data_IF_272178123827
#
_entry.id   IF_272178123827
#
_cell.length_a   1.000
_cell.length_b   1.000
_cell.length_c   1.000
_cell.angle_alpha   90.00
_cell.angle_beta   90.00
_cell.angle_gamma   90.00
#
_symmetry.space_group_name_H-M   'P 1'
#
loop_
_entity.id
_entity.type
_entity.pdbx_description
1 polymer ?
#
# COMPACT_ATOMS: atom_id res chain seq x y z
N UNK A 1 4.88 1.68 6.88
CA UNK A 1 3.54 2.34 7.02
C UNK A 1 3.04 1.17 6.46
N UNK A 2 1.42 1.15 7.10
CA UNK A 2 0.54 0.10 6.72
C UNK A 2 -0.70 1.09 6.11
N UNK A 3 -1.17 1.19 4.85
CA UNK A 3 -2.05 1.43 4.37
C UNK A 3 -3.61 0.71 4.29
N UNK A 4 -4.47 0.48 5.07
CA UNK A 4 -5.05 -0.36 5.25
C UNK A 4 -6.50 -0.60 5.40
N UNK A 5 -7.78 -1.34 4.74
CA UNK A 5 -9.08 -0.56 5.42
C UNK A 5 -10.07 -0.95 4.16
N UNK A 6 -10.98 0.05 4.34
CA UNK A 6 -12.50 0.11 3.40
C UNK A 6 -12.05 -0.21 1.30
N UNK A 7 -12.78 -1.11 1.29
CA UNK A 7 -12.43 -0.87 -0.34
C UNK A 7 -12.82 0.71 -0.87
N UNK A 8 -11.79 1.73 -1.96
CA UNK A 8 -12.51 2.84 -2.52
C UNK A 8 -11.63 4.11 -1.82
N UNK A 9 -11.38 3.36 -0.70
CA UNK A 9 -10.81 4.84 -0.13
C UNK A 9 -9.29 5.69 -0.74
N UNK A 10 -8.98 4.94 -1.92
CA UNK A 10 -7.81 5.06 -2.82
C UNK A 10 -6.35 4.94 -2.13
N UNK A 11 -6.21 3.70 -1.73
CA UNK A 11 -5.27 2.88 -1.61
C UNK A 11 -3.91 2.71 -2.79
N UNK A 12 -4.37 2.17 -3.64
CA UNK A 12 -3.84 1.64 -5.13
C UNK A 12 -3.16 3.09 -5.35
N UNK A 13 -3.71 4.01 -5.65
CA UNK A 13 -3.87 5.47 -6.18
C UNK A 13 -2.08 6.27 -5.18
N UNK A 14 -2.79 6.14 -3.78
CA UNK A 14 -1.82 6.60 -2.98
C UNK A 14 -0.47 5.74 -2.73
N UNK A 15 -0.69 4.50 -3.56
CA UNK A 15 0.69 3.83 -3.18
C UNK A 15 1.46 4.21 -4.67
N UNK A 16 1.15 4.35 -5.69
CA UNK A 16 1.38 4.91 -7.06
C UNK A 16 1.84 6.03 -7.22
N UNK A 17 1.28 7.17 -6.35
CA UNK A 17 1.56 8.56 -6.21
C UNK A 17 2.92 8.39 -5.29
N UNK A 18 2.83 7.99 -3.95
CA UNK A 18 4.14 7.99 -3.36
C UNK A 18 5.09 7.44 -3.99
N UNK A 19 5.12 6.40 -4.68
CA UNK A 19 6.09 5.47 -5.30
C UNK A 19 6.74 6.98 -6.32
N UNK A 20 5.90 7.35 -7.17
CA UNK A 20 6.34 8.02 -8.16
C UNK A 20 7.22 9.40 -7.77
N UNK A 21 6.43 9.81 -6.62
CA UNK A 21 7.13 11.01 -5.94
C UNK A 21 8.69 10.97 -5.43
N UNK A 22 8.65 9.80 -4.97
CA UNK A 22 10.02 9.24 -4.18
C UNK A 22 10.60 9.14 -5.75
N UNK A 23 10.25 9.01 -6.87
CA UNK A 23 12.01 9.10 -7.62
C UNK A 23 11.72 10.64 -8.32
N UNK A 24 10.78 11.20 -8.13
CA UNK A 24 11.23 12.79 -8.50
C UNK A 24 12.25 13.04 -7.35
N UNK A 25 11.97 13.31 -5.98
CA UNK A 25 12.27 13.67 -5.27
C UNK A 25 13.62 13.25 -4.66
N UNK A 26 14.13 11.81 -4.98
CA UNK A 26 15.24 11.31 -4.21
C UNK A 26 16.04 10.78 -5.76
N UNK A 27 17.11 11.26 -7.04
CA UNK A 27 17.42 10.95 -7.49
C UNK A 27 18.15 9.74 -6.93
N UNK A 28 18.24 9.09 -8.17
CA UNK A 28 19.46 7.80 -8.78
C UNK A 28 18.81 6.85 -7.30
N UNK A 29 17.85 6.40 -6.86
CA UNK A 29 17.21 5.70 -5.86
C UNK A 29 16.73 4.53 -6.35
N UNK A 30 16.69 3.46 -6.21
CA UNK A 30 16.02 2.02 -6.46
C UNK A 30 15.00 1.86 -5.52
N UNK A 31 13.48 2.02 -6.26
CA UNK A 31 12.16 1.28 -5.40
C UNK A 31 11.16 -0.03 -5.98
N UNK A 32 10.87 -0.34 -5.29
CA UNK A 32 10.10 -1.73 -5.99
C UNK A 32 8.45 -1.35 -5.99
N UNK A 33 7.90 -2.23 -6.50
CA UNK A 33 6.25 -2.21 -6.92
C UNK A 33 5.56 -3.57 -6.63
N UNK A 34 5.62 -4.23 -5.80
CA UNK A 34 4.78 -5.63 -6.24
C UNK A 34 3.71 -5.87 -5.46
N UNK A 35 3.30 -7.00 -6.02
CA UNK A 35 1.86 -7.41 -5.81
C UNK A 35 2.22 -9.20 -5.76
N UNK A 36 1.30 -9.86 -4.89
CA UNK A 36 1.47 -11.33 -4.72
C UNK A 36 1.57 -11.62 -6.98
N UNK A 37 0.66 -11.78 -7.85
CA UNK A 37 0.60 -11.95 -8.75
C UNK A 37 1.39 -11.13 -9.90
N UNK A 38 2.21 -11.50 -10.95
CA UNK A 38 2.42 -10.39 -12.04
C UNK A 38 1.12 -10.16 -12.64
N UNK A 39 1.00 -10.79 -13.38
CA UNK A 39 -0.33 -10.47 -13.88
C UNK A 39 -1.35 -9.62 -13.34
N UNK A 40 -1.98 -9.51 -12.05
CA UNK A 40 -2.56 -8.59 -11.44
C UNK A 40 -1.94 -7.27 -11.14
N UNK A 41 -0.27 -7.36 -10.77
CA UNK A 41 0.48 -6.41 -10.60
C UNK A 41 0.37 -5.47 -12.17
N UNK A 42 0.12 -6.11 -13.54
CA UNK A 42 0.34 -5.09 -14.54
C UNK A 42 -0.89 -5.03 -14.89
N UNK A 43 -2.34 -5.69 -14.37
CA UNK A 43 -3.57 -5.66 -15.05
C UNK A 43 -4.21 -4.40 -14.21
N UNK A 44 -4.02 -4.00 -13.38
CA UNK A 44 -4.23 -3.51 -11.92
C UNK A 44 -3.59 -1.95 -11.36
N UNK A 45 -2.53 -2.82 -10.42
CA UNK A 45 -1.51 -1.19 -9.92
C UNK A 45 -0.95 -0.86 -10.96
N UNK A 46 -0.01 -1.19 -12.20
CA UNK A 46 0.93 -1.05 -13.03
C UNK A 46 -0.09 0.25 -14.18
N UNK A 47 -1.54 -0.20 -14.17
CA UNK A 47 -2.48 1.14 -14.94
C UNK A 47 -2.85 2.15 -14.22
N UNK A 48 -3.19 1.76 -12.72
CA UNK A 48 -3.24 3.20 -12.34
C UNK A 48 -1.75 3.90 -12.04
N UNK A 49 -0.60 2.79 -12.01
CA UNK A 49 0.86 4.03 -12.15
C UNK A 49 0.90 4.72 -13.20
N UNK A 50 0.09 4.13 -14.42
CA UNK A 50 0.41 5.09 -15.68
C UNK A 50 -0.44 6.23 -15.79
N UNK A 51 -1.97 6.14 -15.20
CA UNK A 51 -2.70 7.25 -14.61
C UNK A 51 -2.78 8.08 -14.11
N UNK A 52 -1.72 7.50 -12.75
CA UNK A 52 -1.52 8.64 -12.25
C UNK A 52 0.03 9.61 -12.52
N UNK A 53 1.28 8.92 -13.28
CA UNK A 53 1.99 9.81 -13.94
C UNK A 53 1.66 10.65 -14.87
N UNK A 54 0.41 10.31 -15.58
CA UNK A 54 0.00 11.54 -16.86
C UNK A 54 -0.87 12.44 -16.36
N UNK A 55 -1.04 12.40 -14.90
CA UNK A 55 -1.85 13.30 -14.21
C UNK A 55 -1.06 13.91 -13.54
N UNK A 56 0.60 13.25 -13.18
CA UNK A 56 1.84 14.03 -12.17
C UNK A 56 2.46 14.73 -13.61
N UNK A 57 2.71 14.23 -14.47
CA UNK A 57 3.22 14.69 -15.45
C UNK A 57 3.23 16.34 -16.15
N UNK A 58 2.17 16.53 -16.22
CA UNK A 58 1.94 18.29 -16.36
C UNK A 58 2.20 19.37 -15.18
N UNK A 59 2.39 18.62 -14.33
CA UNK A 59 3.09 19.67 -13.12
C UNK A 59 4.75 19.13 -12.62
N UNK A 60 5.13 18.47 -13.60
CA UNK A 60 6.72 17.87 -12.89
C UNK A 60 7.77 18.78 -13.63
N UNK A 61 7.85 19.76 -13.06
CA UNK A 61 8.80 20.70 -13.23
C UNK A 61 10.22 20.47 -13.40
N UNK A 62 10.78 18.80 -12.55
CA UNK A 62 11.87 18.67 -12.61
C UNK A 62 12.25 18.59 -14.24
N UNK A 63 10.81 17.97 -15.17
CA UNK A 63 11.59 17.13 -16.35
C UNK A 63 12.04 16.07 -16.11
N UNK A 64 11.78 15.36 -14.97
CA UNK A 64 11.89 14.00 -15.21
C UNK A 64 11.11 12.96 -15.65
N UNK A 65 11.73 12.20 -16.36
CA UNK A 65 11.17 11.38 -17.34
C UNK A 65 11.17 9.61 -17.09
N UNK A 66 10.32 8.77 -17.85
CA UNK A 66 10.77 7.71 -17.41
C UNK A 66 10.53 6.65 -19.23
N UNK A 67 10.94 5.73 -18.69
CA UNK A 67 10.89 4.20 -19.77
C UNK A 67 10.72 3.06 -19.22
N UNK A 68 10.35 2.29 -19.78
CA UNK A 68 10.11 1.19 -19.52
C UNK A 68 11.19 -0.32 -19.81
N UNK A 69 11.89 -1.28 -19.32
CA UNK A 69 13.05 -1.65 -19.82
C UNK A 69 12.37 -2.90 -20.28
N UNK A 70 13.33 -3.98 -20.54
CA UNK A 70 12.72 -5.30 -20.78
C UNK A 70 12.39 -6.16 -19.91
N UNK A 71 13.01 -6.19 -18.47
CA UNK A 71 12.90 -6.65 -17.37
C UNK A 71 11.62 -6.48 -16.27
N UNK A 72 10.78 -6.10 -16.76
CA UNK A 72 9.76 -5.23 -15.93
C UNK A 72 10.62 -4.21 -14.77
N UNK A 73 11.35 -3.28 -15.49
CA UNK A 73 12.04 -2.01 -15.36
C UNK A 73 11.47 -1.10 -15.15
N UNK A 74 11.63 0.02 -14.66
CA UNK A 74 11.50 1.63 -14.87
C UNK A 74 12.95 2.40 -14.64
N UNK A 75 13.78 2.56 -15.67
CA UNK A 75 14.57 3.33 -15.75
C UNK A 75 14.29 4.92 -16.00
N UNK A 76 14.57 5.80 -14.98
CA UNK A 76 13.94 7.48 -14.95
C UNK A 76 14.88 7.91 -15.13
N UNK A 77 14.93 9.42 -16.40
CA UNK A 77 16.16 9.82 -16.72
C UNK A 77 16.88 10.85 -15.31
N UNK A 78 16.22 10.96 -14.37
CA UNK A 78 17.37 11.35 -12.71
C UNK A 78 18.00 10.37 -12.48
N UNK A 79 18.05 8.97 -12.96
CA UNK A 79 19.20 7.76 -12.70
C UNK A 79 18.87 6.75 -11.47
N UNK A 80 17.25 7.37 -11.19
CA UNK A 80 16.22 6.44 -10.12
C UNK A 80 15.75 4.91 -10.99
N UNK A 81 15.74 4.00 -10.52
CA UNK A 81 15.07 2.73 -10.90
C UNK A 81 13.46 2.31 -10.23
N UNK A 82 12.55 1.89 -10.81
CA UNK A 82 11.65 0.84 -10.42
C UNK A 82 11.71 -0.47 -10.64
N UNK A 83 11.60 -1.23 -9.75
CA UNK A 83 11.53 -3.26 -10.33
C UNK A 83 9.77 -3.08 -10.27
N UNK A 84 9.12 -3.93 -11.30
CA UNK A 84 7.89 -4.54 -10.83
C UNK A 84 8.20 -5.75 -10.65
N UNK A 85 7.90 -6.44 -9.63
CA UNK A 85 8.27 -7.66 -8.99
C UNK A 85 6.81 -8.72 -8.61
N UNK A 86 6.64 -9.83 -8.83
CA UNK A 86 5.62 -10.88 -8.25
C UNK A 86 6.07 -11.05 -6.96
N UNK A 87 5.33 -11.13 -5.92
CA UNK A 87 5.52 -11.72 -4.90
C UNK A 87 4.86 -12.76 -4.36
N UNK A 88 5.20 -13.86 -5.08
CA UNK A 88 4.21 -14.97 -4.67
C UNK A 88 6.04 -15.99 -4.06
N UNK A 89 5.27 -16.83 -3.18
CA UNK A 89 5.77 -17.87 -2.75
C UNK A 89 6.30 -19.12 -3.72
N UNK A 90 7.58 -19.29 -3.96
CA UNK A 90 7.62 -20.43 -4.99
C UNK A 90 8.56 -21.55 -4.25
N UNK A 91 7.30 -22.91 -4.18
CA UNK A 91 7.87 -24.11 -3.54
C UNK A 91 9.29 -24.72 -3.83
N UNK A 92 9.71 -24.28 -5.17
CA UNK A 92 10.84 -24.62 -5.75
C UNK A 92 12.32 -23.72 -5.13
N UNK A 93 12.08 -22.73 -4.63
CA UNK A 93 12.72 -21.83 -3.67
C UNK A 93 12.01 -21.09 -2.66
N UNK A 94 11.98 -22.08 -1.77
CA UNK A 94 11.38 -21.86 -0.54
C UNK A 94 12.01 -20.58 0.28
N UNK A 95 13.16 -20.83 0.28
CA UNK A 95 14.30 -19.49 0.54
C UNK A 95 13.64 -17.81 0.13
N UNK A 96 13.26 -17.92 -0.85
CA UNK A 96 12.86 -16.78 -1.44
C UNK A 96 14.18 -16.36 -1.76
N UNK A 97 15.40 -16.75 -2.40
CA UNK A 97 16.38 -16.50 -2.70
C UNK A 97 16.06 -15.46 -4.25
N UNK A 98 15.09 -15.58 -4.60
CA UNK A 98 15.36 -14.77 -6.07
C UNK A 98 14.97 -13.13 -5.67
N UNK A 99 14.75 -12.99 -4.19
CA UNK A 99 15.14 -11.71 -3.02
C UNK A 99 16.38 -11.32 -2.91
N UNK A 100 16.64 -12.45 -2.31
CA UNK A 100 17.74 -12.19 -1.55
C UNK A 100 18.98 -11.34 -2.14
N UNK A 101 19.12 -10.88 -3.34
CA UNK A 101 20.22 -9.97 -4.16
C UNK A 101 19.32 -8.34 -3.91
N UNK A 102 17.96 -8.22 -3.95
CA UNK A 102 17.71 -6.64 -3.90
C UNK A 102 18.37 -6.28 -3.00
N UNK A 103 18.59 -5.02 -3.88
CA UNK A 103 18.96 -3.44 -3.17
C UNK A 103 18.11 -2.51 -3.10
N UNK A 104 17.48 -2.21 -2.35
CA UNK A 104 16.18 -1.59 -2.32
C UNK A 104 16.36 0.11 -1.67
N UNK A 105 15.91 1.27 -2.08
CA UNK A 105 16.02 2.44 -0.82
C UNK A 105 14.76 2.42 -0.76
N UNK A 106 13.47 1.83 -1.19
CA UNK A 106 12.30 2.17 -0.86
C UNK A 106 11.14 0.71 -1.27
N UNK A 107 9.82 0.37 -0.72
CA UNK A 107 9.14 -0.51 -1.49
C UNK A 107 7.72 -0.34 -1.14
N UNK A 108 7.06 -0.79 -2.52
CA UNK A 108 5.53 -0.54 -2.20
C UNK A 108 4.75 -1.92 -2.56
N UNK A 109 3.82 -2.28 -1.63
CA UNK A 109 3.61 -3.44 -1.80
C UNK A 109 1.79 -3.20 -1.53
N UNK A 110 1.23 -3.84 -2.88
CA UNK A 110 -0.13 -3.57 -3.49
C UNK A 110 -1.00 -4.78 -2.96
N UNK A 111 -1.71 -4.85 -2.43
CA UNK A 111 -2.70 -5.99 -1.12
C UNK A 111 -1.87 -6.86 -0.48
N UNK A 112 -1.00 -6.66 -0.14
CA UNK A 112 -0.14 -6.85 0.62
C UNK A 112 -0.46 -8.14 1.79
N UNK A 113 -2.09 -8.51 1.85
CA UNK A 113 -2.44 -9.44 2.57
C UNK A 113 -2.45 -10.63 1.93
N UNK A 114 -2.40 -10.74 0.71
CA UNK A 114 -2.15 -11.46 -0.05
C UNK A 114 -1.02 -12.51 -0.22
N UNK A 115 0.16 -11.01 0.02
CA UNK A 115 1.79 -12.01 0.23
C UNK A 115 1.99 -12.63 1.74
N UNK A 116 2.97 -13.71 1.43
CA UNK A 116 3.13 -14.70 2.69
C UNK A 116 3.87 -13.22 3.62
N UNK A 117 3.67 -13.27 4.69
CA UNK A 117 4.55 -12.21 5.36
C UNK A 117 6.20 -12.10 5.83
N UNK A 118 6.62 -13.33 5.82
CA UNK A 118 7.79 -13.83 5.74
C UNK A 118 8.98 -12.87 4.18
N UNK A 119 8.12 -13.26 2.99
CA UNK A 119 8.64 -12.25 1.45
C UNK A 119 8.66 -10.86 2.39
N UNK A 120 7.71 -10.13 3.35
CA UNK A 120 7.78 -8.92 3.40
C UNK A 120 9.04 -8.23 4.10
N UNK A 121 9.37 -9.38 5.27
CA UNK A 121 10.14 -9.59 5.81
C UNK A 121 11.56 -9.74 5.40
N UNK A 122 11.61 -9.96 3.52
CA UNK A 122 12.70 -10.06 3.33
C UNK A 122 12.56 -8.98 2.27
N UNK A 123 11.90 -8.75 2.15
CA UNK A 123 11.96 -7.35 0.89
C UNK A 123 12.33 -5.90 2.22
N UNK A 124 11.98 -6.29 3.22
CA UNK A 124 12.03 -4.83 4.14
C UNK A 124 13.71 -5.32 4.62
N UNK A 125 14.33 -6.01 4.92
CA UNK A 125 15.86 -6.07 4.67
C UNK A 125 16.65 -6.02 3.63
N UNK A 126 15.91 -5.89 2.76
CA UNK A 126 16.73 -5.24 1.41
C UNK A 126 16.59 -3.87 1.16
N UNK A 127 15.99 -3.20 1.74
CA UNK A 127 15.90 -1.73 2.01
C UNK A 127 17.48 -0.96 3.04
N UNK A 128 18.38 -1.18 1.89
CA UNK A 128 19.51 -0.84 2.46
C UNK A 128 20.35 -0.10 1.40
N UNK A 129 19.77 0.71 0.39
CA UNK A 129 20.62 0.86 -0.51
C UNK A 129 20.36 2.43 -0.96
N UNK A 130 21.48 3.65 -0.83
CA UNK A 130 21.43 5.03 -0.69
C UNK A 130 20.69 5.24 -0.05
N UNK A 131 20.11 4.71 1.34
CA UNK A 131 19.46 5.06 2.77
C UNK A 131 19.61 6.95 2.96
N UNK A 132 20.85 7.12 2.60
CA UNK A 132 21.12 8.68 3.41
C UNK A 132 20.12 9.24 2.08
N UNK A 133 19.86 8.94 0.89
CA UNK A 133 19.12 10.21 0.09
C UNK A 133 17.37 10.54 0.27
N UNK A 134 16.90 9.67 1.65
CA UNK A 134 16.07 9.69 1.76
C UNK A 134 15.92 10.20 3.08
N UNK A 135 14.95 10.92 3.93
CA UNK A 135 14.68 11.39 5.40
C UNK A 135 14.89 10.38 6.51
N UNK A 136 15.61 10.38 7.03
CA UNK A 136 15.46 9.39 7.98
C UNK A 136 14.40 8.82 8.50
N UNK A 137 13.36 9.18 8.70
CA UNK A 137 12.01 9.38 9.37
C UNK A 137 10.74 8.69 8.27
N UNK A 138 11.37 9.40 6.50
CA UNK A 138 10.52 8.54 5.94
C UNK A 138 10.06 7.52 5.73
N UNK A 139 8.85 7.26 5.57
CA UNK A 139 8.19 5.63 5.97
C UNK A 139 9.19 4.59 4.76
N UNK A 140 9.54 3.84 4.61
CA UNK A 140 10.58 3.39 3.68
C UNK A 140 9.99 1.71 2.57
N UNK A 141 9.51 1.26 3.93
CA UNK A 141 8.20 0.25 3.19
C UNK A 141 6.53 0.78 3.38
N UNK A 142 5.70 0.51 2.60
CA UNK A 142 4.55 0.85 2.20
C UNK A 142 3.76 -0.08 1.72
N UNK A 143 2.74 -0.59 2.59
CA UNK A 143 2.06 -1.83 2.22
C UNK A 143 0.47 -1.51 2.49
N UNK A 144 -0.16 -1.51 1.38
CA UNK A 144 -1.68 -1.31 1.00
C UNK A 144 -2.29 -2.48 1.03
N UNK A 145 -3.54 -2.65 1.59
CA UNK A 145 -4.75 -3.89 1.14
C UNK A 145 -5.50 -3.32 2.21
N UNK A 146 -6.65 -4.69 1.60
CA UNK A 146 -8.28 -4.36 2.32
C UNK A 146 -8.27 -5.32 3.58
N UNK A 147 -8.82 -5.34 4.53
CA UNK A 147 -8.81 -6.08 5.65
C UNK A 147 -9.12 -7.69 5.18
N UNK A 148 -8.18 -7.63 6.12
CA UNK A 148 -7.87 -9.54 6.00
C UNK A 148 -7.50 -10.35 7.33
N UNK A 149 -8.28 -11.39 7.59
CA UNK A 149 -7.82 -11.93 9.29
C UNK A 149 -6.61 -12.17 9.65
N UNK A 150 -5.57 -12.27 8.25
CA UNK A 150 -4.22 -13.67 8.41
C UNK A 150 -3.44 -12.46 8.85
N UNK A 151 -2.19 -12.38 8.68
CA UNK A 151 -1.10 -11.57 8.96
C UNK A 151 -0.75 -10.04 9.17
N UNK A 152 -1.44 -9.78 8.34
CA UNK A 152 -1.49 -7.98 8.36
C UNK A 152 -2.32 -7.88 9.35
N UNK A 153 -3.64 -7.79 10.03
CA UNK A 153 -4.20 -8.17 10.77
C UNK A 153 -3.75 -7.99 12.46
N UNK A 154 -2.91 -9.25 12.60
CA UNK A 154 -2.15 -9.68 13.51
C UNK A 154 -1.09 -8.93 14.19
N UNK A 155 -0.33 -8.06 13.02
CA UNK A 155 0.82 -7.41 12.86
C UNK A 155 0.56 -6.09 13.43
N UNK A 156 -0.40 -5.41 12.57
CA UNK A 156 -0.88 -4.13 12.76
C UNK A 156 -2.28 -3.94 13.34
N UNK A 157 -3.03 -4.73 13.64
CA UNK A 157 -4.63 -4.44 14.05
C UNK A 157 -4.87 -4.81 15.44
N UNK A 158 -5.28 -5.87 15.58
CA UNK A 158 -5.37 -7.20 16.89
C UNK A 158 -4.27 -8.12 16.47
N UNK A 159 -4.41 -8.86 17.92
CA UNK A 159 -3.54 -9.85 18.38
C UNK A 159 -4.45 -10.95 18.15
N UNK A 160 -4.04 -12.75 18.09
CA UNK A 160 -4.83 -13.78 18.09
C UNK A 160 -6.04 -13.32 19.15
N UNK A 161 -5.81 -13.07 20.77
CA UNK A 161 -6.74 -12.33 21.72
C UNK A 161 -7.68 -11.70 21.27
N UNK A 162 -7.33 -10.67 20.17
CA UNK A 162 -8.20 -9.77 19.84
C UNK A 162 -7.90 -8.23 20.77
N UNK A 163 -6.71 -8.14 21.56
CA UNK A 163 -6.60 -6.57 21.96
C UNK A 163 -5.77 -6.10 20.45
N UNK A 164 -5.60 -4.96 20.64
CA UNK A 164 -4.77 -3.19 20.09
C UNK A 164 -3.85 -4.10 20.12
N UNK A 165 -2.96 -3.99 18.60
CA UNK A 165 -1.57 -4.48 18.70
C UNK A 165 -0.77 -2.78 19.35
N UNK A 166 0.15 -2.93 19.62
CA UNK A 166 0.71 -1.85 19.93
C UNK A 166 2.07 -1.85 18.87
N UNK A 167 1.83 -0.77 18.23
CA UNK A 167 3.20 -0.45 17.35
C UNK A 167 4.49 -0.18 18.13
N UNK A 168 5.30 -0.77 17.44
CA UNK A 168 6.85 -0.32 17.06
C UNK A 168 7.19 1.51 16.71
N UNK A 169 7.84 2.00 16.97
CA UNK A 169 8.18 2.96 17.17
C UNK A 169 8.25 3.63 15.41
N UNK A 170 9.17 2.76 14.54
CA UNK A 170 9.34 2.07 13.09
C UNK A 170 7.77 2.13 12.29
N UNK A 171 6.94 1.69 12.81
CA UNK A 171 5.34 1.30 12.43
C UNK A 171 4.50 2.21 12.58
N UNK A 172 3.69 2.59 11.56
CA UNK A 172 2.69 3.55 11.16
C UNK A 172 1.15 2.61 10.76
N UNK A 173 0.12 2.92 11.27
CA UNK A 173 -1.16 2.23 10.47
C UNK A 173 -1.71 3.77 9.67
N UNK A 174 -2.48 3.83 8.99
CA UNK A 174 -3.20 4.51 8.31
C UNK A 174 -4.71 3.68 8.10
N UNK A 175 -5.53 4.08 8.51
CA UNK A 175 -7.37 3.25 8.03
C UNK A 175 -7.65 4.23 6.77
N UNK A 176 -8.09 3.03 5.53
CA UNK A 176 -8.48 3.86 4.93
C UNK A 176 -9.77 3.48 4.75
N UNK A 177 -10.91 4.80 4.71
CA UNK A 177 -12.33 4.43 4.51
C UNK A 177 -12.72 4.79 2.96
N UNK A 178 -14.04 3.91 2.48
CA UNK A 178 -14.95 4.86 1.49
C UNK A 178 -15.02 6.11 1.33
N UNK A 179 -15.26 6.69 2.19
CA UNK A 179 -15.35 8.37 2.84
C UNK A 179 -13.76 9.51 2.76
N UNK A 180 -12.83 8.81 2.96
CA UNK A 180 -12.07 9.41 2.03
C UNK A 180 -11.43 9.89 0.73
N UNK A 181 -12.17 8.84 -0.01
CA UNK A 181 -12.30 8.90 -1.67
C UNK A 181 -12.45 10.55 -1.81
N UNK A 182 -11.93 11.62 -2.68
CA UNK A 182 -12.41 12.69 -2.45
C UNK A 182 -13.77 12.93 -3.75
N UNK A 183 -14.00 11.76 -4.30
CA UNK A 183 -15.07 12.21 -5.30
C UNK A 183 -16.40 11.56 -4.75
N UNK A 184 -17.52 12.48 -4.58
CA UNK A 184 -18.83 12.27 -3.92
C UNK A 184 -19.41 11.56 -4.67
N UNK A 185 -19.89 11.48 -5.92
CA UNK A 185 -20.66 10.74 -6.88
C UNK A 185 -19.81 9.21 -7.40
N UNK A 186 -18.77 8.97 -7.32
CA UNK A 186 -17.85 7.35 -6.77
C UNK A 186 -18.59 7.42 -5.25
N UNK A 187 -18.11 7.77 -4.31
CA UNK A 187 -18.19 7.07 -2.82
C UNK A 187 -19.81 6.84 -3.29
N UNK A 188 -20.72 7.76 -3.48
CA UNK A 188 -22.16 6.86 -3.18
C UNK A 188 -22.80 5.96 -4.52
N UNK A 189 -21.93 5.94 -5.83
CA UNK A 189 -22.30 5.03 -6.64
C UNK A 189 -21.87 3.64 -6.09
N UNK A 190 -20.72 3.95 -5.54
CA UNK A 190 -19.79 2.41 -4.70
C UNK A 190 -20.26 2.13 -3.49
N UNK A 191 -20.33 2.57 -3.01
CA UNK A 191 -21.42 2.07 -2.01
C UNK A 191 -22.26 1.23 -2.10
N UNK A 192 -23.19 1.83 -3.04
CA UNK A 192 -24.70 0.65 -3.21
C UNK A 192 -24.25 -0.06 -3.72
N UNK A 193 -22.93 -0.58 -4.59
CA UNK A 193 -22.39 -1.84 -4.96
C UNK A 193 -21.90 -2.71 -4.12
N UNK A 194 -21.32 -2.02 -2.80
CA UNK A 194 -20.73 -2.72 -1.94
C UNK A 194 -22.12 -3.25 -1.06
N UNK A 195 -22.68 -2.42 -0.69
CA UNK A 195 -24.32 -3.04 -0.28
C UNK A 195 -24.92 -4.10 -0.62
N UNK A 196 -24.57 -4.67 -1.60
CA UNK A 196 -25.22 -5.54 -2.41
C UNK A 196 -24.39 -6.91 -2.16
N UNK A 197 -23.38 -6.48 -1.56
CA UNK A 197 -22.03 -7.93 -1.15
C UNK A 197 -22.92 -8.74 -0.52
N UNK A 198 -22.68 -10.18 -0.25
CA UNK A 198 -22.99 -10.91 1.24
C UNK A 198 -22.47 -10.11 2.25
N UNK A 199 -23.15 -10.16 3.41
CA UNK A 199 -22.61 -9.51 4.53
C UNK A 199 -21.03 -9.60 5.01
N UNK A 200 -20.19 -10.68 5.00
CA UNK A 200 -18.95 -10.73 5.45
C UNK A 200 -18.10 -10.16 4.24
N UNK A 201 -18.55 -9.94 3.12
CA UNK A 201 -17.78 -9.14 2.52
C UNK A 201 -18.08 -8.06 2.31
N UNK A 202 -19.30 -7.77 2.72
CA UNK A 202 -19.88 -6.28 2.91
C UNK A 202 -18.94 -5.51 4.35
N UNK A 203 -19.16 -6.64 5.32
CA UNK A 203 -17.98 -6.01 6.52
C UNK A 203 -16.81 -5.30 6.16
N UNK A 204 -16.46 -6.40 5.46
CA UNK A 204 -14.77 -6.15 5.21
C UNK A 204 -14.43 -4.69 3.81
N UNK A 205 -15.13 -4.99 3.01
CA UNK A 205 -14.94 -3.96 1.69
C UNK A 205 -15.53 -2.53 2.05
N UNK A 206 -16.74 -2.78 2.82
CA UNK A 206 -17.14 -1.44 3.04
C UNK A 206 -17.31 -0.42 4.25
N UNK A 207 -17.32 -1.76 5.31
CA UNK A 207 -16.81 -1.83 6.63
C UNK A 207 -15.49 -1.20 7.46
N UNK A 208 -14.71 -1.72 6.49
CA UNK A 208 -13.14 -1.97 6.93
C UNK A 208 -12.94 -3.23 8.28
N UNK A 209 -13.57 -3.93 8.66
CA UNK A 209 -13.68 -4.58 9.21
C UNK A 209 -12.65 -6.01 9.39
N UNK A 210 -11.85 -6.03 10.30
CA UNK A 210 -10.87 -7.21 9.91
C UNK A 210 -11.13 -8.58 10.60
N UNK A 211 -12.03 -8.19 11.82
CA UNK A 211 -12.87 -9.30 12.09
C UNK A 211 -13.50 -10.33 11.19
N UNK A 212 -14.11 -9.79 10.36
CA UNK A 212 -15.04 -10.72 9.74
C UNK A 212 -14.79 -11.87 9.18
N UNK A 213 -15.21 -12.61 9.25
CA UNK A 213 -14.54 -14.34 8.91
C UNK A 213 -15.98 -15.01 8.96
N UNK A 214 -15.86 -15.54 8.06
CA UNK A 214 -16.97 -16.94 7.89
C UNK A 214 -16.98 -17.81 9.29
N UNK A 215 -18.02 -17.44 10.01
CA UNK A 215 -18.11 -18.29 10.92
C UNK A 215 -18.57 -19.44 10.98
N UNK A 216 -17.99 -20.59 10.96
CA UNK A 216 -17.82 -22.18 11.44
C UNK A 216 -18.51 -22.09 12.58
N UNK A 217 -20.18 -22.20 12.21
CA UNK A 217 -20.85 -22.57 13.17
C UNK A 217 -21.09 -22.66 15.24
N UNK A 218 -20.91 -21.29 15.37
CA UNK A 218 -21.56 -21.40 16.39
C UNK A 218 -21.92 -19.74 17.14
N UNK A 219 -23.00 -19.45 17.57
CA UNK A 219 -23.58 -18.01 18.01
C UNK A 219 -23.39 -17.77 18.87
N UNK A 220 -22.29 -16.43 19.20
CA UNK A 220 -21.84 -15.87 19.90
C UNK A 220 -21.79 -14.39 19.55
N UNK A 221 -22.96 -13.65 20.30
CA UNK A 221 -23.02 -12.17 19.46
C UNK A 221 -21.59 -11.24 20.08
N UNK A 222 -20.96 -11.01 19.38
CA UNK A 222 -20.12 -9.67 19.91
C UNK A 222 -20.23 -8.44 19.54
N UNK A 223 -21.02 -7.78 20.50
CA UNK A 223 -20.85 -6.03 20.23
C UNK A 223 -19.46 -5.22 18.92
N UNK A 224 -19.84 -5.00 18.38
CA UNK A 224 -18.30 -4.37 17.84
C UNK A 224 -18.30 -3.38 18.47
N UNK A 225 -17.23 -2.82 18.95
CA UNK A 225 -16.68 -2.26 19.66
C UNK A 225 -16.19 -1.17 18.91
N UNK A 226 -16.62 -0.23 18.16
CA UNK A 226 -15.81 0.89 17.39
C UNK A 226 -14.88 1.49 18.05
N UNK A 227 -13.71 1.21 17.58
CA UNK A 227 -12.23 1.77 18.59
C UNK A 227 -12.57 2.71 17.43
N UNK A 228 -12.47 4.13 17.91
CA UNK A 228 -12.15 5.14 16.99
C UNK A 228 -10.52 6.08 17.08
N UNK A 229 -9.53 5.26 16.86
CA UNK A 229 -7.96 6.02 16.47
C UNK A 229 -8.35 6.64 15.82
N UNK A 230 -8.29 7.72 16.41
CA UNK A 230 -8.30 9.01 15.99
C UNK A 230 -6.71 9.53 15.63
N UNK A 231 -5.99 9.73 13.75
CA UNK A 231 -4.66 9.96 13.96
C UNK A 231 -4.76 11.18 14.63
N UNK A 232 -3.36 11.58 15.16
CA UNK A 232 -3.04 13.09 15.32
C UNK A 232 -2.77 13.63 14.09
N UNK A 233 -3.75 14.17 13.09
CA UNK A 233 -3.23 14.82 11.68
C UNK A 233 -2.45 15.77 11.40
N UNK A 234 -1.38 16.37 12.60
CA UNK A 234 -0.64 17.36 12.25
C UNK A 234 0.89 17.03 11.80
N UNK A 235 1.20 15.76 11.63
CA UNK A 235 2.80 15.43 11.23
C UNK A 235 2.57 14.96 9.59
N UNK A 236 1.23 14.36 9.29
CA UNK A 236 1.17 13.39 8.03
C UNK A 236 0.99 14.57 6.88
N UNK A 237 0.18 15.77 7.21
CA UNK A 237 0.01 16.33 6.46
C UNK A 237 1.58 16.97 5.84
N UNK A 238 2.00 16.94 6.33
CA UNK A 238 3.56 17.79 6.00
C UNK A 238 4.24 16.86 5.36
N UNK A 239 4.13 15.41 4.83
CA UNK A 239 4.90 14.74 3.93
C UNK A 239 4.04 14.17 2.46
N UNK A 240 2.84 14.36 2.63
CA UNK A 240 1.78 14.10 1.79
C UNK A 240 1.76 15.35 1.17
N UNK A 241 1.96 16.92 2.13
CA UNK A 241 1.23 17.96 1.03
C UNK A 241 1.53 18.70 -0.15
N UNK A 242 2.68 17.55 -0.79
CA UNK A 242 3.49 18.31 -2.33
C UNK A 242 2.02 17.92 -2.88
N UNK A 243 1.09 17.24 -2.33
CA UNK A 243 -0.17 16.60 -3.43
C UNK A 243 -0.91 17.69 -3.92
N UNK A 244 -1.11 18.21 -2.37
CA UNK A 244 -2.05 19.83 -1.96
C UNK A 244 -1.58 20.82 -3.02
N UNK A 245 -0.27 20.81 -3.29
CA UNK A 245 0.22 21.90 -4.10
C UNK A 245 -0.48 21.72 -5.83
N UNK A 246 -0.79 20.31 -6.02
CA UNK A 246 -1.32 20.33 -7.76
C UNK A 246 -3.24 20.43 -7.42
N UNK A 247 -3.78 20.82 -6.62
CA UNK A 247 -4.96 20.66 -6.61
C UNK A 247 -5.47 22.47 -6.61
N UNK A 248 -4.79 23.62 -6.01
CA UNK A 248 -5.28 24.52 -6.42
C UNK A 248 -4.62 25.27 -7.64
N UNK A 249 -5.80 25.13 -8.47
CA UNK A 249 -6.32 25.90 -9.41
C UNK A 249 -7.24 25.81 -10.29
#
# INVERSE_FOLDING_TARGET
LFYGGAAGGGKSRLLCDWHIYRRLMYPGTRGLIGRKQFTDLMTTTWKTFQERWEAVWKYNQMGVTWRKGGENEIFWSNGSETLLKALSYQPSNPNSHNFGSLELTDAAVDESPEVEEHIIDIISSRIRYKLGQVPFNAPKLLLTGNPDPGWTRKRYIKDEKGNIVSLKDYQMVIRSLLSDNPDPEFRKAYRKQLEKLPLLERQRLLDGDYDAVARTGNKRSIRSTRVNIRPHCSSIHRYLCCTCLLTKT
#
